data_IF_669354406057
#
_entry.id   IF_669354406057
#
_cell.length_a   1.000
_cell.length_b   1.000
_cell.length_c   1.000
_cell.angle_alpha   90.00
_cell.angle_beta   90.00
_cell.angle_gamma   90.00
#
_symmetry.space_group_name_H-M   'P 1'
#
loop_
_entity.id
_entity.type
_entity.pdbx_description
1 polymer ?
#
# COMPACT_ATOMS: atom_id res chain seq x y z
N UNK A 1 -0.21 12.18 -8.36
CA UNK A 1 -0.61 11.34 -9.46
C UNK A 1 0.89 10.49 -10.55
N UNK A 2 1.59 10.81 -10.29
CA UNK A 2 2.65 10.67 -11.12
C UNK A 2 3.38 9.94 -10.56
N UNK A 3 3.69 9.92 -9.25
CA UNK A 3 4.63 9.74 -8.12
C UNK A 3 3.90 7.98 -7.57
N UNK A 4 2.78 7.68 -7.50
CA UNK A 4 1.49 6.78 -7.74
C UNK A 4 1.84 5.97 -8.59
N UNK A 5 1.49 6.20 -9.75
CA UNK A 5 1.36 5.63 -10.64
C UNK A 5 3.39 4.89 -11.40
N UNK A 6 4.29 5.48 -10.87
CA UNK A 6 5.59 4.69 -10.70
C UNK A 6 5.65 3.79 -10.13
N UNK A 7 4.99 4.31 -8.71
CA UNK A 7 4.85 2.73 -7.73
C UNK A 7 4.62 1.72 -7.73
N UNK A 8 3.97 1.74 -9.09
CA UNK A 8 2.66 0.72 -9.28
C UNK A 8 3.46 -0.20 -10.91
N UNK A 9 4.95 0.23 -11.45
CA UNK A 9 5.03 0.38 -12.90
C UNK A 9 6.09 -0.91 -12.72
N UNK A 10 6.45 -1.85 -13.70
CA UNK A 10 7.31 -2.84 -13.83
C UNK A 10 9.15 -1.88 -13.28
N UNK A 11 8.98 -0.56 -13.39
CA UNK A 11 10.48 0.12 -13.15
C UNK A 11 10.06 0.68 -11.91
N UNK A 12 9.42 0.24 -11.14
CA UNK A 12 9.66 1.38 -9.97
C UNK A 12 10.24 0.91 -9.11
N UNK A 13 11.35 1.12 -8.25
CA UNK A 13 12.00 1.03 -7.64
C UNK A 13 11.70 1.06 -5.84
N UNK A 14 11.21 1.52 -5.66
CA UNK A 14 10.13 2.26 -4.65
C UNK A 14 8.47 1.60 -4.45
N UNK A 15 8.49 1.24 -3.24
CA UNK A 15 6.57 1.18 -2.61
C UNK A 15 6.35 2.66 -2.84
N UNK A 16 5.32 2.72 -2.89
CA UNK A 16 4.25 4.14 -2.07
C UNK A 16 4.96 4.81 -1.24
N UNK A 17 4.94 5.64 -1.02
CA UNK A 17 5.34 6.46 0.56
C UNK A 17 4.06 6.39 1.23
N UNK A 18 3.73 5.93 2.22
CA UNK A 18 2.91 5.97 3.41
C UNK A 18 2.74 6.87 4.47
N UNK A 19 3.99 7.57 4.86
CA UNK A 19 4.10 8.01 6.21
C UNK A 19 3.04 9.03 6.36
N UNK A 20 2.58 9.27 8.12
CA UNK A 20 1.49 10.63 8.15
C UNK A 20 1.64 11.93 7.80
N UNK A 21 3.01 12.09 7.57
CA UNK A 21 3.63 13.00 6.96
C UNK A 21 3.71 13.45 5.53
N UNK A 22 3.47 12.29 4.83
CA UNK A 22 3.44 12.35 3.63
C UNK A 22 1.69 12.40 2.84
N UNK A 23 0.91 11.74 3.62
CA UNK A 23 -0.56 11.42 3.66
C UNK A 23 -0.63 13.41 3.77
N UNK A 24 -0.43 14.02 5.08
CA UNK A 24 -0.97 15.41 5.25
C UNK A 24 -0.54 16.54 4.52
N UNK A 25 1.15 15.98 3.76
CA UNK A 25 1.10 17.11 3.34
C UNK A 25 0.29 16.83 1.40
N UNK A 26 -0.20 15.35 1.15
CA UNK A 26 -0.74 15.43 -0.38
C UNK A 26 -2.15 15.90 0.09
N UNK A 27 -2.92 16.09 1.54
CA UNK A 27 -4.20 16.52 1.42
C UNK A 27 -3.75 18.24 1.55
N UNK A 28 -2.86 18.59 2.06
CA UNK A 28 -3.16 20.10 1.77
C UNK A 28 -2.29 20.57 0.50
N UNK A 29 -1.77 19.77 -0.28
CA UNK A 29 -1.60 20.45 -1.91
C UNK A 29 -2.95 20.12 -2.66
N UNK A 30 -3.92 18.87 -2.58
CA UNK A 30 -5.16 19.04 -3.04
C UNK A 30 -5.59 19.53 -2.44
N UNK A 31 -6.12 20.13 -1.40
CA UNK A 31 -6.74 21.78 -1.18
C UNK A 31 -5.93 22.87 -1.37
N UNK A 32 -4.84 22.91 -2.20
CA UNK A 32 -4.09 24.09 -2.76
C UNK A 32 -4.70 24.28 -4.37
N UNK A 33 -4.79 22.96 -4.82
CA UNK A 33 -4.82 22.31 -6.07
C UNK A 33 -6.58 22.83 -6.10
N UNK A 34 -7.48 22.02 -5.42
CA UNK A 34 -8.84 22.83 -5.35
C UNK A 34 -8.99 24.30 -5.28
N UNK A 35 -8.54 25.09 -3.94
CA UNK A 35 -8.54 26.27 -4.32
C UNK A 35 -7.72 26.95 -5.63
N UNK A 36 -7.43 26.65 -6.33
CA UNK A 36 -6.78 26.83 -7.39
C UNK A 36 -7.85 26.77 -8.94
N UNK A 37 -8.34 25.32 -8.74
CA UNK A 37 -9.48 25.22 -9.54
C UNK A 37 -10.49 26.21 -9.46
N UNK A 38 -11.06 26.03 -8.44
CA UNK A 38 -11.93 27.39 -7.88
C UNK A 38 -11.71 29.06 -8.33
N UNK A 39 -10.67 29.36 -8.09
CA UNK A 39 -10.00 30.69 -8.54
C UNK A 39 -9.85 30.81 -10.12
N UNK A 40 -10.17 29.79 -11.25
CA UNK A 40 -9.68 29.75 -12.44
C UNK A 40 -11.58 29.75 -12.69
N UNK A 41 -12.18 29.52 -12.40
CA UNK A 41 -13.79 30.02 -12.43
C UNK A 41 -14.25 28.68 -13.98
N UNK A 42 -13.52 28.00 -13.62
CA UNK A 42 -13.95 27.04 -14.63
C UNK A 42 -15.43 26.71 -14.45
N UNK A 43 -16.02 27.09 -15.56
CA UNK A 43 -17.61 26.57 -15.13
C UNK A 43 -17.64 25.28 -15.78
N UNK A 44 -18.72 24.17 -15.16
CA UNK A 44 -18.66 22.75 -15.65
C UNK A 44 -19.22 22.26 -17.40
N UNK A 45 -18.37 23.18 -18.16
CA UNK A 45 -18.74 22.58 -19.59
C UNK A 45 -17.55 21.24 -20.07
N UNK A 46 -17.63 20.06 -19.52
CA UNK A 46 -16.34 19.02 -19.05
C UNK A 46 -16.55 17.76 -17.68
N UNK A 47 -16.75 16.58 -18.75
CA UNK A 47 -16.23 16.00 -17.65
C UNK A 47 -14.98 16.23 -16.68
N UNK A 48 -14.66 16.80 -16.63
CA UNK A 48 -12.79 16.79 -16.47
C UNK A 48 -13.15 17.59 -15.38
N UNK A 49 -13.29 18.83 -15.02
CA UNK A 49 -13.28 19.72 -13.84
C UNK A 49 -14.38 18.89 -12.44
N UNK A 50 -15.05 18.39 -13.03
CA UNK A 50 -16.50 17.13 -11.53
C UNK A 50 -15.28 16.44 -11.23
N UNK A 51 -14.74 15.91 -12.22
CA UNK A 51 -13.81 14.12 -11.57
C UNK A 51 -12.46 14.43 -10.92
N UNK A 52 -11.50 15.62 -11.63
CA UNK A 52 -10.83 16.53 -10.67
C UNK A 52 -11.31 16.92 -9.14
N UNK A 53 -12.23 17.81 -9.27
CA UNK A 53 -12.59 17.69 -7.73
C UNK A 53 -13.04 16.81 -7.60
N UNK A 54 -13.67 15.89 -7.64
CA UNK A 54 -14.44 15.09 -7.05
C UNK A 54 -13.20 13.89 -6.44
N UNK A 55 -11.90 13.51 -7.21
CA UNK A 55 -10.60 13.21 -6.55
C UNK A 55 -9.80 14.17 -5.92
N UNK A 56 -10.34 15.32 -5.93
CA UNK A 56 -9.09 16.31 -5.00
C UNK A 56 -10.16 16.42 -3.89
N UNK A 57 -11.14 16.40 -3.64
CA UNK A 57 -12.07 16.25 -2.22
C UNK A 57 -11.47 14.99 -1.61
N UNK A 58 -11.72 13.27 -2.32
CA UNK A 58 -11.67 12.01 -1.75
C UNK A 58 -10.24 12.17 -0.76
N UNK A 59 -9.45 12.84 -1.82
CA UNK A 59 -8.28 12.66 -0.74
C UNK A 59 -7.87 14.18 0.58
N UNK A 60 -9.16 15.13 0.78
CA UNK A 60 -8.87 15.45 1.45
C UNK A 60 -9.58 15.30 2.57
N UNK A 61 -10.68 14.64 2.34
CA UNK A 61 -11.69 13.60 3.26
C UNK A 61 -10.82 12.25 3.88
N UNK A 62 -10.23 11.80 3.23
CA UNK A 62 -9.40 10.73 3.69
C UNK A 62 -8.45 10.93 4.77
N UNK A 63 -8.21 12.08 4.06
CA UNK A 63 -6.74 12.94 5.48
C UNK A 63 -7.78 13.15 6.70
N UNK A 64 -9.01 13.80 6.44
CA UNK A 64 -9.92 14.46 7.70
C UNK A 64 -10.45 13.12 8.42
N UNK A 65 -10.30 11.96 7.95
CA UNK A 65 -10.88 11.05 8.68
C UNK A 65 -9.63 9.84 8.97
N UNK A 66 -8.49 10.27 8.40
CA UNK A 66 -7.55 9.32 8.96
C UNK A 66 -7.59 7.86 8.57
N UNK A 67 -8.36 7.57 7.50
CA UNK A 67 -7.99 6.05 6.61
C UNK A 67 -6.48 5.09 6.97
N UNK A 68 -5.81 5.86 6.47
CA UNK A 68 -4.08 4.74 6.74
C UNK A 68 -4.14 4.44 8.20
N UNK A 69 -4.91 4.41 9.22
CA UNK A 69 -4.85 3.89 10.62
C UNK A 69 -5.55 2.53 10.26
N UNK A 70 -6.36 2.20 9.12
CA UNK A 70 -6.82 1.06 8.89
C UNK A 70 -6.24 0.77 7.21
N UNK A 71 -5.33 0.09 7.24
CA UNK A 71 -4.63 0.05 5.65
C UNK A 71 -5.14 -1.20 5.09
N UNK A 72 -5.71 -2.33 5.62
CA UNK A 72 -6.02 -3.39 4.92
C UNK A 72 -7.73 -3.73 5.52
N UNK A 73 -8.47 -5.19 4.74
CA UNK A 73 -9.38 -5.75 4.73
C UNK A 73 -8.82 -7.03 5.26
N UNK A 74 -9.87 -8.33 5.47
CA UNK A 74 -9.88 -9.12 5.90
C UNK A 74 -9.00 -10.10 4.83
N UNK A 75 -9.34 -10.31 3.54
CA UNK A 75 -8.63 -10.78 2.84
C UNK A 75 -7.33 -9.96 1.26
N UNK A 76 -7.34 -8.43 1.94
CA UNK A 76 -6.78 -7.39 0.83
C UNK A 76 -6.40 -6.60 1.85
N UNK A 77 -4.87 -6.12 1.56
CA UNK A 77 -4.52 -5.28 2.08
C UNK A 77 -2.88 -4.92 1.88
N UNK A 78 -2.15 -4.40 2.69
CA UNK A 78 -0.77 -3.61 1.87
C UNK A 78 0.31 -5.07 1.68
N UNK A 79 -0.10 -5.41 2.88
CA UNK A 79 0.92 -7.08 2.71
C UNK A 79 1.05 -7.96 1.72
N UNK A 80 0.02 -8.21 0.97
CA UNK A 80 -0.57 -9.15 0.18
C UNK A 80 -0.06 -8.17 -1.59
N UNK A 81 0.35 -6.68 -1.42
CA UNK A 81 0.37 -6.18 -2.84
C UNK A 81 2.21 -6.13 -3.62
N UNK A 82 3.10 -6.98 -2.11
CA UNK A 82 4.72 -7.32 -2.88
C UNK A 82 4.25 -8.61 -3.98
N UNK A 83 3.78 -9.89 -3.11
CA UNK A 83 3.45 -10.94 -3.89
C UNK A 83 2.79 -10.84 -5.22
N UNK A 84 1.50 -9.78 -5.32
CA UNK A 84 0.67 -9.14 -6.46
C UNK A 84 1.67 -8.75 -7.74
N UNK A 85 2.26 -7.99 -6.94
CA UNK A 85 3.41 -7.54 -8.10
C UNK A 85 4.50 -8.43 -8.16
N UNK A 86 5.34 -9.14 -7.78
CA UNK A 86 6.10 -10.43 -7.89
C UNK A 86 5.63 -10.85 -9.23
N UNK A 87 3.98 -11.63 -8.89
CA UNK A 87 3.08 -12.62 -9.93
C UNK A 87 3.18 -11.69 -11.53
N UNK A 88 3.13 -10.62 -11.46
CA UNK A 88 3.07 -9.46 -12.61
C UNK A 88 4.18 -9.17 -13.28
N UNK A 89 5.35 -9.14 -12.32
CA UNK A 89 6.61 -8.56 -12.97
C UNK A 89 7.18 -9.47 -13.86
N UNK A 90 7.84 -9.06 -14.66
CA UNK A 90 8.87 -9.45 -16.16
C UNK A 90 10.16 -9.28 -16.04
N UNK A 91 11.13 -9.86 -15.93
CA UNK A 91 12.40 -9.23 -15.69
C UNK A 91 13.46 -9.88 -17.28
N UNK A 92 13.23 -8.14 -18.02
CA UNK A 92 13.91 -8.73 -19.36
C UNK A 92 15.26 -7.87 -19.78
N UNK A 93 15.35 -7.12 -18.80
CA UNK A 93 16.74 -6.21 -18.90
C UNK A 93 17.30 -5.89 -17.78
N UNK A 94 18.58 -5.49 -17.60
CA UNK A 94 19.52 -5.56 -16.21
C UNK A 94 18.77 -4.56 -15.58
N UNK A 95 18.09 -3.52 -16.20
CA UNK A 95 17.40 -2.07 -15.55
C UNK A 95 16.35 -2.97 -14.57
N UNK A 96 15.21 -3.21 -14.79
CA UNK A 96 14.10 -3.65 -14.46
C UNK A 96 14.87 -4.60 -13.53
N UNK A 97 15.75 -5.57 -13.46
CA UNK A 97 15.98 -6.65 -12.72
C UNK A 97 16.47 -5.82 -11.45
N UNK A 98 17.09 -5.08 -11.69
CA UNK A 98 18.10 -4.01 -10.70
C UNK A 98 16.36 -3.02 -9.73
N UNK A 99 15.64 -2.70 -10.79
CA UNK A 99 14.34 -1.50 -10.23
C UNK A 99 14.12 -2.86 -9.27
N UNK A 100 13.07 -4.20 -9.56
CA UNK A 100 12.80 -5.04 -8.49
C UNK A 100 13.58 -5.28 -7.52
N UNK A 101 15.13 -5.61 -7.16
CA UNK A 101 16.03 -5.41 -6.37
C UNK A 101 15.85 -4.21 -5.19
N UNK A 102 15.75 -3.02 -5.83
CA UNK A 102 15.61 -2.04 -5.05
C UNK A 102 14.15 -2.10 -4.31
N UNK A 103 13.34 -2.50 -5.40
CA UNK A 103 11.83 -2.55 -4.33
C UNK A 103 11.52 -3.35 -3.23
N UNK A 104 12.26 -4.43 -3.65
CA UNK A 104 12.41 -5.42 -2.14
C UNK A 104 12.81 -5.13 -1.10
N UNK A 105 14.39 -4.04 -1.13
CA UNK A 105 14.96 -3.72 -0.38
C UNK A 105 14.00 -2.81 0.49
N UNK A 106 13.03 -1.83 -0.35
CA UNK A 106 12.23 -0.96 0.07
C UNK A 106 10.73 -1.48 1.18
N UNK A 107 11.17 -2.89 1.06
CA UNK A 107 9.33 -3.44 1.72
C UNK A 107 9.99 -2.92 3.20
N UNK A 108 10.79 -3.25 3.77
CA UNK A 108 10.81 -3.09 5.36
C UNK A 108 10.56 -1.19 5.56
N UNK A 109 11.16 -0.71 5.04
CA UNK A 109 10.33 1.25 4.95
C UNK A 109 8.93 1.44 4.86
N UNK A 110 8.71 0.37 3.88
CA UNK A 110 6.71 0.47 3.71
C UNK A 110 6.16 0.17 4.74
N UNK A 111 6.61 -1.19 5.19
CA UNK A 111 5.52 -1.92 6.57
C UNK A 111 5.77 -1.23 7.41
N UNK A 112 7.29 -0.38 7.79
CA UNK A 112 7.59 0.55 9.07
C UNK A 112 6.14 1.80 9.00
N UNK A 113 6.05 2.28 8.17
CA UNK A 113 5.02 3.13 7.87
C UNK A 113 3.36 2.90 8.31
N UNK A 114 3.26 1.39 7.08
CA UNK A 114 2.28 1.26 7.72
C UNK A 114 1.96 0.56 9.41
N UNK A 115 2.86 0.52 9.96
CA UNK A 115 2.82 -0.21 10.89
C UNK A 115 2.68 1.05 11.68
N UNK A 116 3.52 2.62 11.35
CA UNK A 116 3.13 3.37 12.09
C UNK A 116 1.93 3.76 12.27
N UNK A 117 1.33 4.13 11.03
CA UNK A 117 -0.07 4.27 10.92
C UNK A 117 -1.07 3.50 11.45
N UNK A 118 -0.98 2.26 11.98
CA UNK A 118 -1.85 1.25 12.71
C UNK A 118 -1.76 1.23 13.97
N UNK A 119 -0.41 1.41 14.68
CA UNK A 119 -0.38 2.33 15.85
C UNK A 119 -1.02 3.53 16.32
N UNK A 120 -1.16 4.44 15.36
CA UNK A 120 -2.15 5.41 15.65
C UNK A 120 -3.88 5.46 15.56
N UNK A 121 -3.81 4.33 14.82
CA UNK A 121 -5.03 3.29 14.91
C UNK A 121 -5.45 2.66 16.20
N UNK A 122 -4.24 2.49 16.98
CA UNK A 122 -4.22 1.62 18.24
C UNK A 122 -5.12 2.61 19.12
N UNK A 123 -4.03 3.67 19.17
CA UNK A 123 -4.46 4.97 20.20
C UNK A 123 -5.42 5.90 20.15
N UNK A 124 -6.20 5.53 18.81
CA UNK A 124 -7.20 6.63 18.81
C UNK A 124 -8.39 4.72 18.95
N UNK A 125 -8.08 4.02 18.64
CA UNK A 125 -9.69 3.04 19.17
C UNK A 125 -10.25 2.72 17.23
N UNK A 126 -9.04 2.92 16.06
CA UNK A 126 -9.05 2.92 14.99
C UNK A 126 -8.80 1.33 14.52
N UNK A 127 -9.08 0.31 14.67
CA UNK A 127 -8.60 -0.70 14.20
C UNK A 127 -9.39 -1.59 13.40
N UNK A 128 -9.14 -2.73 12.56
CA UNK A 128 -9.89 -3.74 12.09
C UNK A 128 -10.33 -4.41 13.26
N UNK A 129 -11.82 -5.45 12.84
CA UNK A 129 -12.43 -6.07 13.66
C UNK A 129 -11.86 -7.51 13.53
N UNK A 130 -11.71 -8.34 15.04
CA UNK A 130 -11.09 -9.54 15.33
C UNK A 130 -11.03 -10.53 14.14
N UNK A 131 -12.44 -11.04 13.15
CA UNK A 131 -12.46 -12.22 12.24
C UNK A 131 -11.82 -11.70 11.29
N UNK A 132 -11.79 -10.43 10.42
CA UNK A 132 -11.13 -10.11 9.15
C UNK A 132 -9.24 -10.15 9.81
N UNK A 133 -9.02 -9.81 10.88
CA UNK A 133 -7.78 -9.83 11.36
C UNK A 133 -7.02 -11.18 11.01
N UNK A 134 -8.00 -12.10 11.70
CA UNK A 134 -7.39 -13.59 11.93
C UNK A 134 -6.63 -14.01 10.40
N UNK A 135 -7.56 -13.68 9.41
CA UNK A 135 -7.03 -14.27 7.78
C UNK A 135 -6.11 -13.21 7.71
N UNK A 136 -6.41 -11.82 7.63
CA UNK A 136 -4.75 -11.01 7.34
C UNK A 136 -3.34 -11.40 7.88
N UNK A 137 -3.30 -11.93 9.61
CA UNK A 137 -2.31 -12.63 9.95
C UNK A 137 -1.80 -14.33 9.50
N UNK A 138 -2.65 -14.47 9.06
CA UNK A 138 -2.64 -16.27 8.32
C UNK A 138 -2.36 -15.92 6.72
N UNK A 139 -2.26 -15.24 6.06
CA UNK A 139 -1.93 -14.48 4.86
C UNK A 139 -0.51 -14.21 5.02
N UNK A 140 -0.10 -13.07 5.87
CA UNK A 140 1.42 -12.61 6.39
C UNK A 140 2.51 -14.03 6.81
N UNK A 141 1.85 -14.73 7.56
CA UNK A 141 2.20 -15.93 8.19
C UNK A 141 3.09 -16.99 6.91
N UNK A 142 2.06 -17.20 5.91
CA UNK A 142 1.92 -18.10 4.72
C UNK A 142 3.37 -17.61 3.69
N UNK A 143 3.93 -16.32 3.73
CA UNK A 143 4.29 -15.42 2.91
C UNK A 143 6.04 -15.71 3.43
N UNK A 144 6.20 -16.16 4.67
CA UNK A 144 7.38 -16.15 5.72
C UNK A 144 7.57 -17.81 5.55
N UNK A 145 8.74 -18.08 4.49
CA UNK A 145 9.41 -19.43 4.29
C UNK A 145 10.66 -19.26 4.59
N UNK A 146 11.61 -20.42 4.74
CA UNK A 146 12.83 -20.69 5.36
C UNK A 146 13.86 -20.46 3.53
N UNK A 147 13.52 -20.81 3.00
CA UNK A 147 14.31 -20.57 0.95
C UNK A 147 14.10 -19.31 0.80
N UNK A 148 14.36 -18.83 0.70
CA UNK A 148 14.04 -16.95 -0.15
C UNK A 148 13.90 -18.08 -1.94
N UNK A 149 14.22 -19.08 -2.08
CA UNK A 149 14.02 -19.09 -3.31
C UNK A 149 12.25 -19.52 -3.86
N UNK A 150 12.05 -19.98 -2.72
CA UNK A 150 10.40 -20.61 -2.46
C UNK A 150 9.29 -19.37 -2.22
N UNK A 151 10.06 -18.68 -2.13
CA UNK A 151 8.79 -17.41 -2.04
C UNK A 151 8.59 -17.06 -3.74
N UNK A 152 7.66 -16.43 -3.13
CA UNK A 152 6.75 -15.60 -4.64
C UNK A 152 7.43 -14.40 -5.23
N UNK A 153 8.15 -13.86 -4.17
CA UNK A 153 8.61 -12.87 -4.31
C UNK A 153 10.09 -12.56 -5.38
N UNK A 154 10.01 -13.95 -5.38
CA UNK A 154 11.17 -14.71 -5.91
C UNK A 154 11.44 -15.26 -7.60
N UNK A 155 9.98 -15.05 -7.54
CA UNK A 155 9.43 -15.71 -9.16
C UNK A 155 9.41 -14.72 -10.12
N UNK A 156 9.50 -13.70 -10.45
CA UNK A 156 10.47 -12.78 -11.36
C UNK A 156 12.01 -13.19 -11.90
N UNK A 157 12.96 -13.84 -10.95
CA UNK A 157 14.40 -13.72 -11.16
C UNK A 157 14.59 -15.50 -11.73
N UNK A 158 13.19 -16.08 -10.92
CA UNK A 158 13.73 -17.63 -11.85
C UNK A 158 13.06 -17.84 -13.39
N UNK A 159 12.23 -16.74 -14.13
CA UNK A 159 12.23 -16.23 -15.72
C UNK A 159 12.94 -15.38 -15.86
N UNK A 160 13.83 -14.46 -15.09
CA UNK A 160 14.84 -13.68 -15.69
C UNK A 160 15.33 -13.82 -17.46
N UNK A 161 15.30 -13.47 -18.14
CA UNK A 161 15.54 -13.59 -19.23
C UNK A 161 16.34 -12.12 -20.18
N UNK A 162 17.31 -11.56 -19.51
CA UNK A 162 17.31 -10.60 -20.57
C UNK A 162 18.58 -10.45 -21.57
N UNK A 163 18.08 -10.07 -22.41
CA UNK A 163 19.36 -9.78 -23.84
C UNK A 163 20.72 -9.06 -23.33
N UNK A 164 20.61 -8.59 -22.52
CA UNK A 164 21.77 -7.62 -22.32
C UNK A 164 22.45 -7.94 -20.87
N UNK A 165 22.67 -9.27 -20.99
CA UNK A 165 23.24 -9.82 -19.64
C UNK A 165 23.87 -10.89 -20.31
N UNK A 166 25.06 -11.50 -19.77
CA UNK A 166 25.40 -12.65 -19.90
C UNK A 166 25.14 -13.89 -18.76
N UNK A 167 25.20 -14.88 -19.18
CA UNK A 167 24.96 -15.60 -18.07
C UNK A 167 25.25 -16.16 -16.50
N UNK A 168 26.44 -15.81 -16.35
CA UNK A 168 27.09 -15.02 -14.86
C UNK A 168 26.71 -14.03 -14.53
N UNK A 169 26.10 -12.83 -15.23
CA UNK A 169 25.63 -11.63 -14.68
C UNK A 169 23.43 -12.26 -14.84
N UNK A 170 23.12 -13.04 -15.16
CA UNK A 170 21.93 -13.52 -14.41
C UNK A 170 22.25 -14.34 -13.51
N UNK A 171 23.47 -14.57 -13.11
CA UNK A 171 23.66 -15.52 -11.72
C UNK A 171 24.06 -14.60 -10.90
N UNK A 172 24.64 -13.32 -10.70
CA UNK A 172 24.99 -12.74 -10.23
C UNK A 172 23.46 -11.87 -9.31
N UNK A 173 22.58 -11.63 -10.68
CA UNK A 173 21.55 -10.60 -10.48
C UNK A 173 20.65 -11.42 -9.23
N UNK A 174 20.61 -13.10 -10.07
CA UNK A 174 19.78 -14.14 -9.01
C UNK A 174 20.10 -13.86 -7.50
N UNK A 175 21.30 -14.31 -7.45
CA UNK A 175 21.93 -14.52 -5.62
C UNK A 175 21.95 -12.61 -5.36
N UNK A 176 21.36 -11.87 -5.64
CA UNK A 176 21.17 -10.16 -5.11
C UNK A 176 19.89 -10.43 -5.45
N UNK A 177 18.85 -10.80 -5.91
CA UNK A 177 17.52 -11.06 -5.81
C UNK A 177 17.46 -12.39 -4.53
N UNK A 178 18.21 -13.10 -4.53
CA UNK A 178 17.42 -14.12 -3.41
C UNK A 178 18.03 -13.41 -1.72
N UNK A 179 18.51 -12.56 -2.16
CA UNK A 179 19.27 -12.10 -0.34
C UNK A 179 17.89 -10.85 -0.13
N UNK A 180 18.05 -9.89 -1.80
CA UNK A 180 16.87 -8.73 -1.27
C UNK A 180 15.27 -9.92 -0.77
N UNK A 181 15.51 -10.67 -1.54
CA UNK A 181 13.64 -11.74 -0.93
C UNK A 181 14.06 -11.78 -0.11
N UNK A 182 15.38 -12.26 1.18
CA UNK A 182 15.39 -12.83 2.22
C UNK A 182 15.20 -11.34 3.29
N UNK A 183 15.68 -10.57 3.02
CA UNK A 183 15.50 -9.31 3.72
C UNK A 183 13.75 -8.73 3.54
N UNK A 184 13.19 -8.94 2.27
CA UNK A 184 11.56 -9.09 2.22
C UNK A 184 10.67 -9.74 3.44
N UNK A 185 11.69 -11.22 3.40
CA UNK A 185 10.59 -12.58 4.25
C UNK A 185 10.69 -11.47 5.73
N UNK A 186 11.89 -11.16 6.05
CA UNK A 186 12.11 -10.76 7.56
C UNK A 186 11.17 -9.28 7.70
N UNK A 187 11.65 -8.31 6.95
CA UNK A 187 10.40 -7.45 7.45
C UNK A 187 8.69 -8.13 7.11
N UNK A 188 8.30 -8.93 6.66
CA UNK A 188 7.38 -9.74 7.01
C UNK A 188 6.93 -10.90 8.32
N UNK A 189 8.10 -10.85 8.90
CA UNK A 189 8.29 -11.54 10.16
C UNK A 189 7.88 -10.42 10.97
N UNK A 190 8.90 -9.05 10.95
CA UNK A 190 8.69 -8.07 11.81
C UNK A 190 7.03 -7.36 12.14
N UNK A 191 6.60 -7.65 10.48
CA UNK A 191 4.89 -7.26 10.68
C UNK A 191 4.22 -8.27 10.93
N UNK A 192 4.70 -9.66 11.15
CA UNK A 192 3.80 -10.43 11.59
C UNK A 192 3.70 -10.57 13.17
N UNK A 193 5.46 -10.21 13.73
CA UNK A 193 5.36 -9.86 15.56
C UNK A 193 4.40 -8.99 15.68
N UNK A 194 4.56 -7.63 15.17
CA UNK A 194 3.65 -6.44 15.47
C UNK A 194 1.96 -6.55 14.93
N UNK A 195 1.57 -7.54 14.22
CA UNK A 195 0.37 -8.10 14.12
C UNK A 195 -0.39 -8.97 14.97
N UNK A 196 0.30 -9.85 15.93
CA UNK A 196 0.43 -10.40 16.61
C UNK A 196 0.54 -10.22 18.26
N UNK A 197 1.21 -9.29 18.53
CA UNK A 197 1.64 -8.59 19.35
C UNK A 197 1.05 -7.29 19.85
N UNK A 198 0.56 -6.36 19.26
CA UNK A 198 0.43 -5.21 19.18
C UNK A 198 -1.22 -5.43 18.94
N UNK A 199 -1.13 -5.61 17.59
CA UNK A 199 -2.18 -5.12 17.14
C UNK A 199 -3.60 -5.98 17.14
N UNK A 200 -3.26 -7.69 17.28
CA UNK A 200 -4.80 -8.43 17.62
C UNK A 200 -4.96 -8.21 19.01
N UNK A 201 -4.34 -8.06 19.80
CA UNK A 201 -4.97 -7.18 21.43
C UNK A 201 -5.49 -6.24 21.41
N UNK A 202 -5.45 -5.16 20.47
CA UNK A 202 -6.09 -3.90 20.31
C UNK A 202 -7.49 -3.63 19.57
N UNK A 203 -7.75 -4.62 18.71
CA UNK A 203 -8.54 -5.29 17.58
C UNK A 203 -10.01 -4.84 18.18
N UNK A 204 -10.96 -4.33 17.80
CA UNK A 204 -12.41 -4.20 18.23
C UNK A 204 -12.95 -5.33 18.19
N UNK A 205 -13.61 -5.70 19.01
CA UNK A 205 -14.99 -6.38 18.94
C UNK A 205 -16.39 -6.16 18.35
N UNK A 206 -16.26 -4.99 18.19
CA UNK A 206 -17.65 -4.78 17.65
C UNK A 206 -17.57 -4.63 16.31
N UNK A 207 -18.16 -5.01 15.27
CA UNK A 207 -18.35 -5.11 13.89
C UNK A 207 -18.92 -3.40 13.12
N UNK A 208 -18.17 -3.45 11.74
CA UNK A 208 -18.87 -2.40 11.55
C UNK A 208 -18.08 -0.80 11.85
N UNK A 209 -17.44 -0.23 11.11
CA UNK A 209 -17.42 1.92 11.03
C UNK A 209 -18.12 2.18 12.31
N UNK A 210 -19.22 2.20 12.07
CA UNK A 210 -20.08 3.06 13.34
C UNK A 210 -20.02 2.71 14.87
N UNK A 211 -19.52 1.81 14.88
CA UNK A 211 -18.47 1.30 16.18
C UNK A 211 -17.89 2.28 16.78
N UNK A 212 -16.90 2.69 16.23
CA UNK A 212 -15.66 3.63 15.90
C UNK A 212 -16.47 5.18 16.10
N UNK A 213 -15.54 6.15 16.79
CA UNK A 213 -15.82 7.59 16.45
C UNK A 213 -15.65 8.35 15.76
N UNK A 214 -16.72 9.08 15.28
CA UNK A 214 -16.53 9.66 13.63
C UNK A 214 -16.44 8.38 12.40
N UNK A 215 -16.85 7.28 12.74
CA UNK A 215 -17.48 6.12 11.80
C UNK A 215 -18.08 6.47 11.15
N UNK A 216 -19.51 6.66 11.50
CA UNK A 216 -20.15 7.13 10.18
C UNK A 216 -20.21 8.21 9.38
N UNK A 217 -19.62 9.14 10.32
CA UNK A 217 -19.05 10.41 8.93
C UNK A 217 -18.35 10.07 7.82
N UNK A 218 -16.88 9.13 8.13
CA UNK A 218 -16.53 8.44 7.41
C UNK A 218 -16.83 7.40 6.43
N UNK A 219 -17.83 6.68 6.96
CA UNK A 219 -18.44 5.65 5.97
C UNK A 219 -19.01 6.79 4.87
N UNK A 220 -19.61 7.66 5.82
CA UNK A 220 -20.75 8.29 4.45
C UNK A 220 -19.74 9.10 3.13
N UNK A 221 -18.50 8.99 4.08
CA UNK A 221 -17.35 9.89 2.90
C UNK A 221 -17.07 9.19 2.07
N UNK A 222 -17.03 7.50 2.76
CA UNK A 222 -16.43 6.36 1.50
C UNK A 222 -17.87 5.91 0.56
N UNK A 223 -18.84 6.39 1.24
CA UNK A 223 -20.17 5.71 0.28
C UNK A 223 -20.16 7.05 -0.67
N UNK A 224 -20.10 8.33 -0.30
CA UNK A 224 -19.93 9.34 -1.22
C UNK A 224 -19.28 9.25 -2.51
N UNK A 225 -17.84 8.61 -1.81
CA UNK A 225 -16.73 8.44 -3.18
C UNK A 225 -16.80 7.19 -4.41
N UNK A 226 -17.26 5.93 -3.75
CA UNK A 226 -17.82 5.01 -4.32
C UNK A 226 -18.71 5.28 -5.21
N UNK A 227 -19.74 6.36 -4.79
CA UNK A 227 -21.35 6.74 -5.75
C UNK A 227 -21.04 7.86 -6.64
N UNK A 228 -20.03 8.28 -6.48
CA UNK A 228 -19.95 9.95 -7.31
C UNK A 228 -20.71 10.70 -6.43
N UNK A 229 -21.37 10.68 -5.18
CA UNK A 229 -22.21 11.28 -4.54
C UNK A 229 -23.67 11.69 -4.91
N UNK A 230 -23.63 10.36 -5.60
CA UNK A 230 -25.51 9.80 -5.61
C UNK A 230 -25.75 9.49 -3.88
N UNK A 231 -26.71 10.25 -3.77
CA UNK A 231 -26.91 9.98 -2.18
C UNK A 231 -27.80 8.55 -1.87
N UNK A 232 -27.98 8.18 -1.10
CA UNK A 232 -28.68 7.31 -0.40
C UNK A 232 -29.95 8.35 0.78
#
# INVERSE_FOLDING_TARGET
PEKSAKANSEDARSWQVVSPSYIRDRARSASQMLAALDALGYTTEGPEVPILRHLLNAHIDAHAYDTARIPFTGDWGFFAAPAFAAMRTRLTTRSQTEAWIDRLNDLPRYFDQQTENMRRGIATGWTQHGDPLNTSIAQIRAQIVEDPADSTLFLPFESLSASDLSENGILLLQARGRTAVGEAIDADRDLLTFMEMEYAPAARVAPGLSSMQGGREAYAVAVAFHTAGAGY
#
